data_IF_628887928759
#
_entry.id   IF_628887928759
#
_cell.length_a   1.000
_cell.length_b   1.000
_cell.length_c   1.000
_cell.angle_alpha   90.00
_cell.angle_beta   90.00
_cell.angle_gamma   90.00
#
_symmetry.space_group_name_H-M   'P 1'
#
loop_
_entity.id
_entity.type
_entity.pdbx_description
1 polymer ?
#
# COMPACT_ATOMS: atom_id res chain seq x y z
N UNK A 1 -15.92 11.26 4.72
CA UNK A 1 -15.15 11.45 4.09
C UNK A 1 -15.10 12.83 3.61
N UNK A 2 -13.51 13.47 4.20
CA UNK A 2 -13.65 15.24 3.90
C UNK A 2 -13.30 14.79 2.47
N UNK A 3 -14.09 15.95 1.31
CA UNK A 3 -13.95 15.79 0.01
C UNK A 3 -12.41 17.05 -0.34
N UNK A 4 -12.54 16.88 -1.90
CA UNK A 4 -11.32 18.05 -2.08
C UNK A 4 -11.61 19.23 -2.17
N UNK A 5 -12.45 19.51 -2.08
CA UNK A 5 -12.87 20.97 -2.42
C UNK A 5 -12.72 21.65 -0.55
N UNK A 6 -13.59 20.56 0.12
CA UNK A 6 -13.84 21.18 1.76
C UNK A 6 -12.49 21.08 2.26
N UNK A 7 -11.33 20.30 1.47
CA UNK A 7 -10.13 20.86 1.89
C UNK A 7 -9.06 21.72 1.50
N UNK A 8 -9.32 22.45 0.40
CA UNK A 8 -9.21 23.68 -0.64
C UNK A 8 -9.40 24.84 0.47
N UNK A 9 -11.30 25.24 1.34
CA UNK A 9 -11.32 25.58 2.32
C UNK A 9 -10.67 25.69 3.35
N UNK A 10 -10.17 24.64 3.72
CA UNK A 10 -9.61 24.43 5.11
C UNK A 10 -7.91 25.22 5.44
N UNK A 11 -7.25 25.57 3.65
CA UNK A 11 -5.70 25.54 3.15
C UNK A 11 -5.78 27.37 3.11
N UNK A 12 -4.39 27.54 2.97
CA UNK A 12 -4.55 29.70 2.80
C UNK A 12 -4.07 28.86 1.18
N UNK A 13 -4.21 30.37 0.41
CA UNK A 13 -3.95 30.09 -1.00
C UNK A 13 -2.24 29.69 -0.99
N UNK A 14 -1.18 30.43 -0.17
CA UNK A 14 0.01 29.90 -0.23
C UNK A 14 -0.01 27.86 0.06
N UNK A 15 -0.47 27.43 0.91
CA UNK A 15 -0.29 26.02 1.12
C UNK A 15 -0.99 25.51 -0.09
N UNK A 16 -2.15 25.76 -0.93
CA UNK A 16 -2.62 25.20 -2.23
C UNK A 16 -1.71 25.86 -3.41
N UNK A 17 -0.58 26.43 -3.22
CA UNK A 17 0.38 26.83 -4.22
C UNK A 17 1.71 25.89 -4.00
N UNK A 18 1.78 25.74 -2.35
CA UNK A 18 3.33 24.90 -2.27
C UNK A 18 2.66 23.36 -2.55
N UNK A 19 1.50 23.01 -2.30
CA UNK A 19 0.76 21.58 -2.47
C UNK A 19 1.16 21.06 -4.26
N UNK A 20 0.40 22.21 -5.11
CA UNK A 20 1.39 21.82 -6.46
C UNK A 20 2.62 21.54 -6.86
N UNK A 21 3.46 22.66 -6.05
CA UNK A 21 4.69 22.71 -7.10
C UNK A 21 5.44 21.83 -6.36
N UNK A 22 4.93 20.94 -4.90
CA UNK A 22 5.67 19.94 -4.41
C UNK A 22 5.43 18.65 -5.23
N UNK A 23 3.93 18.21 -5.83
CA UNK A 23 3.90 16.98 -6.27
C UNK A 23 4.29 17.31 -7.32
N UNK A 24 4.60 18.55 -8.93
CA UNK A 24 4.71 18.99 -9.59
C UNK A 24 6.77 18.16 -9.60
N UNK A 25 7.21 19.03 -8.55
CA UNK A 25 8.52 18.08 -8.44
C UNK A 25 8.70 17.16 -8.25
N UNK A 26 8.02 16.38 -7.73
CA UNK A 26 8.38 14.71 -7.67
C UNK A 26 8.27 13.92 -8.68
N UNK A 27 7.36 14.81 -9.98
CA UNK A 27 7.53 14.33 -11.21
C UNK A 27 8.74 14.75 -12.33
N UNK A 28 9.22 15.47 -11.95
CA UNK A 28 10.28 16.87 -12.78
C UNK A 28 11.78 15.76 -12.81
N UNK A 29 11.70 15.01 -12.59
CA UNK A 29 12.87 13.93 -13.32
C UNK A 29 14.12 14.61 -12.70
N UNK A 30 14.93 14.77 -13.44
CA UNK A 30 16.15 15.66 -13.40
C UNK A 30 16.30 17.54 -12.88
N UNK A 31 15.28 17.88 -13.14
CA UNK A 31 15.15 19.47 -13.13
C UNK A 31 14.32 19.30 -11.62
N UNK A 32 14.46 18.36 -10.37
CA UNK A 32 14.06 18.40 -9.42
C UNK A 32 14.63 19.60 -8.24
N UNK A 33 14.01 20.38 -8.02
CA UNK A 33 14.01 21.25 -7.12
C UNK A 33 13.96 20.78 -6.00
N UNK A 34 15.09 21.72 -4.92
CA UNK A 34 15.45 21.72 -3.56
C UNK A 34 13.86 22.08 -2.69
N UNK A 35 14.14 21.46 -1.61
CA UNK A 35 12.55 21.89 -0.65
C UNK A 35 12.88 23.74 -0.35
N UNK A 36 14.31 24.08 -0.12
CA UNK A 36 14.32 25.29 0.11
C UNK A 36 14.24 26.45 -1.65
N UNK A 37 13.96 26.02 -2.48
CA UNK A 37 13.62 26.98 -3.99
C UNK A 37 12.40 26.87 -3.80
N UNK A 38 11.48 25.66 -3.40
CA UNK A 38 9.79 25.34 -3.03
C UNK A 38 9.82 26.78 -2.17
N UNK A 39 10.01 26.90 -1.01
CA UNK A 39 9.74 27.05 -0.36
C UNK A 39 9.34 28.81 -0.66
N UNK A 40 10.75 28.93 -1.27
CA UNK A 40 11.24 30.81 -1.36
C UNK A 40 10.15 31.23 -2.54
N UNK A 41 9.84 30.07 -3.52
CA UNK A 41 9.08 30.38 -4.57
C UNK A 41 7.17 30.63 -3.75
N UNK A 42 6.84 29.72 -2.64
CA UNK A 42 5.81 30.54 -2.41
C UNK A 42 6.02 31.38 -1.36
N UNK A 43 7.34 31.81 -0.83
CA UNK A 43 7.31 33.14 0.08
C UNK A 43 7.74 32.68 1.22
N UNK A 44 8.09 31.34 1.75
CA UNK A 44 7.37 30.74 3.03
C UNK A 44 9.50 30.74 3.34
N UNK A 45 9.55 30.32 4.70
CA UNK A 45 10.65 29.95 5.28
C UNK A 45 10.68 27.67 5.03
N UNK A 46 11.97 27.81 4.38
CA UNK A 46 11.34 25.90 4.34
C UNK A 46 11.24 24.86 5.60
N UNK A 47 11.58 25.50 6.90
CA UNK A 47 11.08 25.12 7.72
C UNK A 47 9.60 25.08 8.31
N UNK A 48 8.79 26.61 7.62
CA UNK A 48 7.17 26.26 7.33
C UNK A 48 6.48 25.44 6.66
N UNK A 49 7.11 25.20 5.46
CA UNK A 49 6.98 24.11 4.41
C UNK A 49 7.30 22.49 4.85
N UNK A 50 8.48 22.44 6.16
CA UNK A 50 8.34 21.48 6.87
C UNK A 50 6.89 20.87 8.12
N UNK A 51 6.95 22.18 8.48
CA UNK A 51 6.01 22.06 9.30
C UNK A 51 4.31 21.36 8.72
N UNK A 52 4.05 21.77 7.68
CA UNK A 52 2.97 21.79 6.97
C UNK A 52 2.66 20.42 6.47
N UNK A 53 4.00 19.88 6.14
CA UNK A 53 3.55 18.56 5.28
C UNK A 53 3.80 17.39 6.93
N UNK A 54 4.39 17.90 7.99
CA UNK A 54 4.80 16.63 8.91
C UNK A 54 3.64 16.69 10.07
N UNK A 55 2.85 18.14 10.15
CA UNK A 55 1.88 18.45 11.27
C UNK A 55 0.60 19.07 10.77
N UNK A 56 0.61 19.34 9.89
CA UNK A 56 -0.42 20.12 9.14
C UNK A 56 -1.21 18.65 8.02
N UNK A 57 -2.33 17.91 9.08
CA UNK A 57 -3.17 16.73 8.33
C UNK A 57 -3.90 17.29 7.17
N UNK A 58 -4.34 18.20 6.89
CA UNK A 58 -5.18 18.89 5.74
C UNK A 58 -4.50 19.44 4.44
N UNK A 59 -3.19 19.59 4.79
CA UNK A 59 -2.38 19.73 3.97
C UNK A 59 -1.66 18.76 3.23
N UNK A 60 -1.55 17.44 4.19
CA UNK A 60 -0.24 16.30 3.43
C UNK A 60 -1.66 15.66 3.02
N UNK A 61 -3.07 15.65 3.66
CA UNK A 61 -3.94 15.03 2.62
C UNK A 61 -4.46 15.53 1.21
N UNK A 62 -4.34 16.92 1.20
CA UNK A 62 -4.88 17.72 -0.11
C UNK A 62 -3.19 17.17 -0.94
N UNK A 63 -2.05 17.23 -0.55
CA UNK A 63 -1.13 16.67 -1.27
C UNK A 63 -1.62 15.68 -2.04
N UNK A 64 -1.42 14.61 -1.31
CA UNK A 64 -2.03 12.75 -1.49
C UNK A 64 -2.96 12.93 -2.30
N UNK A 65 -4.02 13.43 -2.47
CA UNK A 65 -4.97 13.80 -3.52
C UNK A 65 -4.74 14.19 -4.80
N UNK A 66 -3.75 15.61 -4.70
CA UNK A 66 -3.21 15.70 -6.08
C UNK A 66 -2.21 14.85 -6.71
N UNK A 67 -1.53 14.20 -5.67
CA UNK A 67 -0.19 12.96 -6.59
C UNK A 67 -1.40 12.03 -6.74
N UNK A 68 -2.39 11.24 -6.60
CA UNK A 68 -3.38 10.03 -6.67
C UNK A 68 -4.35 10.85 -8.23
N UNK A 69 -4.56 12.12 -8.42
CA UNK A 69 -5.08 12.54 -9.70
C UNK A 69 -4.28 12.50 -10.54
N UNK A 70 -2.79 13.07 -10.32
CA UNK A 70 -1.69 13.23 -11.29
C UNK A 70 -1.23 11.57 -11.51
N UNK A 71 -1.27 10.56 -11.14
CA UNK A 71 -0.71 9.23 -11.09
C UNK A 71 -2.20 8.47 -11.61
N UNK A 72 -3.30 8.99 -11.68
CA UNK A 72 -4.62 8.36 -12.41
C UNK A 72 -4.63 9.38 -13.94
N UNK A 73 -3.96 10.63 -14.60
CA UNK A 73 -3.82 11.14 -15.02
C UNK A 73 -2.77 10.18 -16.26
N UNK A 74 -1.58 9.55 -15.36
CA UNK A 74 -0.80 8.88 -16.53
C UNK A 74 -1.27 7.21 -16.40
N UNK A 75 -2.86 6.90 -16.21
CA UNK A 75 -3.08 5.47 -16.51
C UNK A 75 -2.98 5.11 -18.00
N UNK A 76 -3.41 6.00 -18.67
CA UNK A 76 -2.94 6.04 -20.04
C UNK A 76 -2.41 5.42 -20.66
N UNK A 77 -0.80 6.36 -20.42
CA UNK A 77 0.40 6.04 -20.43
C UNK A 77 0.85 4.91 -20.18
N UNK A 78 0.45 4.36 -18.92
CA UNK A 78 0.62 2.98 -18.26
C UNK A 78 0.37 2.07 -19.43
N UNK A 79 -1.48 2.05 -19.15
CA UNK A 79 -1.60 1.12 -20.13
C UNK A 79 -0.99 0.88 -21.91
N UNK A 80 -1.00 2.01 -22.36
CA UNK A 80 0.07 1.92 -23.60
C UNK A 80 1.01 1.21 -23.58
N UNK A 81 2.14 1.58 -22.46
CA UNK A 81 3.36 0.96 -22.04
C UNK A 81 3.20 -0.96 -21.76
N UNK A 82 1.92 -1.34 -21.03
CA UNK A 82 1.62 -2.51 -20.64
C UNK A 82 1.21 -3.19 -22.02
N UNK A 83 0.31 -2.66 -23.25
CA UNK A 83 0.48 -3.76 -24.48
C UNK A 83 1.76 -3.74 -25.18
N UNK A 84 2.42 -2.33 -25.25
CA UNK A 84 3.62 -2.79 -26.17
C UNK A 84 4.38 -3.58 -25.27
N UNK A 85 4.08 -4.18 -24.01
CA UNK A 85 5.59 -5.63 -23.26
C UNK A 85 4.22 -6.71 -23.77
N UNK A 86 2.90 -6.55 -24.05
CA UNK A 86 2.69 -8.07 -24.34
C UNK A 86 2.78 -8.38 -25.99
N UNK A 87 2.51 -7.26 -26.95
CA UNK A 87 2.94 -7.70 -28.14
C UNK A 87 4.59 -7.75 -28.50
N UNK A 88 5.30 -7.08 -27.75
CA UNK A 88 6.92 -7.86 -28.22
C UNK A 88 7.52 -5.95 -28.89
N UNK A 89 6.52 -5.56 -29.27
CA UNK A 89 7.34 -4.63 -30.42
C UNK A 89 8.08 -3.71 -30.40
N UNK A 90 8.25 -2.70 -29.24
CA UNK A 90 9.04 -1.66 -28.77
C UNK A 90 10.16 -2.14 -27.54
N UNK A 91 9.69 -3.07 -26.52
CA UNK A 91 10.29 -3.30 -25.86
C UNK A 91 10.97 -4.67 -25.44
N UNK A 92 12.01 -5.05 -25.02
CA UNK A 92 12.21 -6.49 -24.53
C UNK A 92 12.97 -7.38 -25.80
N UNK A 93 13.54 -6.70 -26.59
CA UNK A 93 13.99 -7.35 -27.66
C UNK A 93 13.20 -8.51 -28.52
N UNK A 94 11.77 -8.06 -28.86
CA UNK A 94 10.82 -8.58 -29.96
C UNK A 94 10.09 -9.77 -28.99
N UNK A 95 10.50 -9.83 -27.83
CA UNK A 95 9.50 -11.00 -26.89
C UNK A 95 8.64 -10.52 -26.46
N UNK A 96 7.13 -11.32 -26.67
CA UNK A 96 6.41 -10.91 -25.52
C UNK A 96 6.55 -11.10 -24.01
N UNK A 97 6.22 -10.17 -22.92
CA UNK A 97 6.01 -10.27 -21.57
C UNK A 97 4.82 -11.30 -20.84
N UNK A 98 5.29 -11.98 -20.39
CA UNK A 98 4.61 -13.15 -20.01
C UNK A 98 3.51 -12.12 -18.95
N UNK A 99 4.39 -12.08 -17.79
CA UNK A 99 4.11 -10.95 -16.96
C UNK A 99 3.06 -9.65 -16.76
N UNK A 100 3.41 -8.95 -18.29
CA UNK A 100 2.22 -8.23 -18.42
C UNK A 100 1.38 -8.81 -18.93
N UNK A 101 1.09 -9.95 -19.74
CA UNK A 101 -0.05 -10.48 -20.04
C UNK A 101 -0.86 -11.15 -18.90
N UNK A 102 0.20 -11.49 -18.11
CA UNK A 102 -0.79 -11.56 -16.50
C UNK A 102 -1.14 -10.59 -15.60
N UNK A 103 -0.47 -9.61 -15.76
CA UNK A 103 -0.87 -8.12 -15.15
C UNK A 103 -2.61 -7.98 -15.99
N UNK A 104 -2.47 -7.51 -17.39
CA UNK A 104 -3.61 -7.69 -17.75
C UNK A 104 -4.55 -8.34 -17.62
N UNK A 105 -4.69 -9.59 -17.41
CA UNK A 105 -5.62 -10.80 -17.15
C UNK A 105 -6.00 -10.50 -16.03
N UNK A 106 -5.30 -9.91 -14.54
CA UNK A 106 -5.55 -9.40 -13.44
C UNK A 106 -6.49 -8.06 -13.22
N UNK A 107 -5.85 -7.12 -13.95
CA UNK A 107 -6.76 -6.02 -14.00
C UNK A 107 -8.39 -5.89 -14.28
N UNK A 108 -8.45 -7.16 -15.00
CA UNK A 108 -9.53 -7.13 -15.51
C UNK A 108 -10.40 -8.66 -14.82
N UNK A 109 -10.00 -9.03 -13.71
CA UNK A 109 -10.25 -9.98 -12.71
C UNK A 109 -10.74 -11.50 -13.67
N UNK A 110 -9.40 -11.42 -14.89
CA UNK A 110 -10.12 -12.41 -15.41
C UNK A 110 -8.95 -13.97 -15.15
N UNK A 111 -8.39 -13.98 -14.30
CA UNK A 111 -7.76 -14.89 -13.20
C UNK A 111 -8.57 -15.51 -12.31
N UNK A 112 -8.39 -16.90 -12.43
CA UNK A 112 -9.26 -17.82 -11.51
C UNK A 112 -8.10 -18.55 -10.50
N UNK A 113 -8.06 -17.87 -9.27
CA UNK A 113 -7.30 -18.32 -8.35
C UNK A 113 -8.18 -19.79 -7.42
N UNK A 114 -7.83 -20.85 -7.72
CA UNK A 114 -8.63 -22.09 -6.96
C UNK A 114 -7.56 -22.86 -5.77
N UNK A 115 -8.10 -22.61 -4.51
CA UNK A 115 -7.56 -23.14 -3.53
C UNK A 115 -8.22 -24.64 -2.76
N UNK A 116 -7.94 -26.07 -2.72
CA UNK A 116 -8.59 -26.79 -2.50
C UNK A 116 -8.35 -26.85 -1.04
N UNK A 117 -8.59 -26.61 -0.27
CA UNK A 117 -9.15 -26.30 1.47
C UNK A 117 -9.37 -27.86 1.76
N UNK A 118 -8.49 -28.75 2.03
CA UNK A 118 -8.79 -30.29 2.61
C UNK A 118 -8.92 -30.27 4.01
N UNK A 119 -9.71 -29.94 5.17
CA UNK A 119 -9.86 -30.00 6.43
C UNK A 119 -9.61 -31.44 6.91
N UNK A 120 -8.23 -31.87 7.16
CA UNK A 120 -7.81 -32.65 7.61
C UNK A 120 -8.84 -32.81 9.17
N UNK A 121 -9.53 -34.04 9.34
CA UNK A 121 -9.93 -33.92 10.69
C UNK A 121 -8.53 -33.81 11.53
N UNK A 122 -8.17 -33.04 12.76
CA UNK A 122 -7.25 -33.22 13.79
C UNK A 122 -7.07 -34.54 14.23
N UNK A 123 -6.16 -35.06 14.11
CA UNK A 123 -6.21 -36.37 14.74
C UNK A 123 -7.23 -36.96 15.73
N UNK A 124 -7.69 -37.85 15.82
CA UNK A 124 -8.85 -38.20 16.96
C UNK A 124 -7.37 -39.06 17.24
N UNK A 125 -6.57 -38.52 18.44
CA UNK A 125 -5.68 -39.20 19.71
C UNK A 125 -6.79 -40.04 20.29
N UNK A 126 -6.96 -41.27 21.33
CA UNK A 126 -7.64 -41.95 21.89
C UNK A 126 -7.63 -40.43 22.83
N UNK A 127 -9.19 -40.30 22.80
CA UNK A 127 -10.23 -39.36 23.42
C UNK A 127 -10.51 -40.31 24.91
N UNK A 128 -9.75 -40.17 25.80
CA UNK A 128 -9.40 -40.50 27.09
C UNK A 128 -10.90 -40.14 27.67
N UNK A 129 -11.65 -41.32 28.17
CA UNK A 129 -12.29 -41.38 28.99
C UNK A 129 -12.31 -40.05 30.21
N UNK A 130 -13.60 -39.39 30.56
CA UNK A 130 -13.36 -39.09 31.65
C UNK A 130 -12.52 -39.86 33.16
N UNK A 131 -13.04 -40.95 33.23
CA UNK A 131 -12.21 -41.57 34.06
C UNK A 131 -10.71 -41.93 33.79
N UNK A 132 -10.13 -42.18 32.88
CA UNK A 132 -8.81 -42.22 32.54
C UNK A 132 -8.30 -40.69 32.64
N UNK A 133 -8.97 -39.17 32.23
CA UNK A 133 -8.41 -38.11 32.35
C UNK A 133 -8.44 -37.93 34.05
N UNK A 134 -9.04 -38.27 34.71
CA UNK A 134 -9.19 -38.34 36.38
C UNK A 134 -8.28 -39.14 36.89
N UNK A 135 -7.77 -40.76 36.29
CA UNK A 135 -6.88 -40.98 37.11
C UNK A 135 -5.40 -40.89 36.55
N UNK A 136 -5.30 -39.88 35.21
CA UNK A 136 -3.91 -39.70 34.83
C UNK A 136 -3.37 -38.33 35.24
N UNK A 137 -4.80 -37.74 36.10
CA UNK A 137 -4.64 -35.86 37.28
C UNK A 137 -4.07 -36.69 38.12
N UNK A 138 -4.60 -38.22 39.02
CA UNK A 138 -4.88 -38.48 40.26
C UNK A 138 -3.00 -38.66 40.29
N UNK A 139 -2.70 -39.64 39.11
CA UNK A 139 -1.11 -40.23 39.30
C UNK A 139 -0.21 -39.03 38.95
N UNK A 140 -0.79 -37.95 38.35
CA UNK A 140 0.21 -36.86 38.13
C UNK A 140 0.16 -35.77 39.51
N UNK A 141 -0.85 -35.80 40.12
CA UNK A 141 -0.62 -35.13 41.52
C UNK A 141 -0.04 -36.54 42.54
N UNK A 142 -0.07 -37.41 42.28
CA UNK A 142 0.96 -38.21 43.20
C UNK A 142 2.65 -37.78 42.63
N UNK A 143 2.83 -37.61 42.02
CA UNK A 143 3.97 -37.81 41.31
C UNK A 143 4.53 -36.19 42.06
N UNK A 144 3.47 -35.00 41.60
CA UNK A 144 3.74 -33.62 42.28
C UNK A 144 3.69 -33.57 43.65
N UNK A 145 3.05 -34.29 44.31
CA UNK A 145 2.94 -33.99 45.41
C UNK A 145 3.76 -35.50 46.73
N UNK A 146 4.31 -36.44 45.90
CA UNK A 146 5.01 -37.40 46.32
C UNK A 146 6.45 -37.20 46.37
N UNK A 147 7.23 -36.71 47.10
CA UNK A 147 8.02 -36.20 46.62
C UNK A 147 9.25 -37.57 46.97
N UNK A 148 10.40 -37.64 46.59
CA UNK A 148 10.95 -39.02 46.77
C UNK A 148 11.15 -40.35 47.51
#
# INVERSE_FOLDING_TARGET
MITTDELKERLTTQQLQAAELLVENEFAGKDKRTQEELAAEVGISRMQLYKWRTENVDFAEYVRRKADAKLNALSVMVDAKLVSLIDGSQWNNGIPSIRAIELFYKRFGLLVDRQEITNLPAPKGPRLSPSEVAKGLEELNEMLNGKA
#
